data_IF_387696837555
#
_entry.id   IF_387696837555
#
_cell.length_a   1.000
_cell.length_b   1.000
_cell.length_c   1.000
_cell.angle_alpha   90.00
_cell.angle_beta   90.00
_cell.angle_gamma   90.00
#
_symmetry.space_group_name_H-M   'P 1'
#
loop_
_entity.id
_entity.type
_entity.pdbx_description
1 polymer ?
#
# COMPACT_ATOMS: atom_id res chain seq x y z
N UNK A 1 -18.23 9.36 1.65
CA UNK A 1 -18.42 7.50 2.58
C UNK A 1 -16.69 7.45 2.39
N UNK A 2 -16.85 6.09 3.08
CA UNK A 2 -15.57 5.25 3.26
C UNK A 2 -15.53 4.03 3.08
N UNK A 3 -14.61 3.36 2.23
CA UNK A 3 -14.65 2.15 2.09
C UNK A 3 -13.73 1.45 2.24
N UNK A 4 -14.12 0.03 2.58
CA UNK A 4 -13.15 -0.86 3.59
C UNK A 4 -12.14 -1.02 2.64
N UNK A 5 -10.91 -1.43 3.18
CA UNK A 5 -9.24 -1.09 2.27
C UNK A 5 -9.87 -2.28 0.91
N UNK A 6 -10.00 -2.01 0.30
CA UNK A 6 -9.37 -2.90 -0.94
C UNK A 6 -8.09 -2.42 -1.82
N UNK A 7 -7.43 -3.51 -2.17
CA UNK A 7 -6.34 -3.70 -2.59
C UNK A 7 -5.88 -4.08 -4.15
N UNK A 8 -7.83 -3.94 -5.01
CA UNK A 8 -7.74 -4.28 -5.94
C UNK A 8 -9.56 -4.06 -5.91
N UNK A 9 -10.20 -3.43 -7.36
CA UNK A 9 -11.15 -3.56 -8.25
C UNK A 9 -11.73 -4.59 -8.30
N UNK A 10 -11.16 -5.80 -8.77
CA UNK A 10 -11.32 -7.14 -9.27
C UNK A 10 -11.12 -7.94 -8.22
N UNK A 11 -12.22 -8.30 -7.74
CA UNK A 11 -13.06 -8.86 -6.49
C UNK A 11 -12.40 -10.53 -6.24
N UNK A 12 -11.53 -10.39 -4.87
CA UNK A 12 -10.83 -12.40 -5.16
C UNK A 12 -11.57 -13.17 -3.52
N UNK A 13 -12.06 -11.97 -3.18
CA UNK A 13 -13.03 -12.50 -1.87
C UNK A 13 -14.45 -11.70 -1.53
N UNK A 14 -15.47 -12.54 -1.57
CA UNK A 14 -16.79 -12.24 -0.90
C UNK A 14 -16.92 -10.86 -0.55
N UNK A 15 -16.05 -10.69 0.51
CA UNK A 15 -16.01 -9.13 1.52
C UNK A 15 -15.20 -8.15 0.25
N UNK A 16 -14.52 -8.20 -0.75
CA UNK A 16 -14.20 -7.08 -1.47
C UNK A 16 -15.49 -6.99 -2.51
N UNK A 17 -16.02 -7.88 -2.84
CA UNK A 17 -16.97 -7.91 -3.62
C UNK A 17 -18.20 -6.84 -3.24
N UNK A 18 -18.63 -6.84 -1.81
CA UNK A 18 -19.30 -5.99 -1.38
C UNK A 18 -18.86 -4.40 -1.60
N UNK A 19 -17.64 -4.26 -1.20
CA UNK A 19 -17.22 -2.90 -0.98
C UNK A 19 -16.90 -2.61 -2.74
N UNK A 20 -16.86 -3.22 -3.62
CA UNK A 20 -17.00 -3.09 -4.83
C UNK A 20 -17.83 -2.47 -5.28
N UNK A 21 -19.00 -3.26 -5.47
CA UNK A 21 -20.42 -3.07 -5.54
C UNK A 21 -20.76 -1.46 -4.64
N UNK A 22 -20.60 -1.74 -3.70
CA UNK A 22 -20.95 -0.20 -3.08
C UNK A 22 -20.36 1.08 -3.69
N UNK A 23 -18.87 0.92 -3.79
CA UNK A 23 -17.83 1.71 -4.83
C UNK A 23 -18.91 2.26 -5.58
N UNK A 24 -19.05 1.30 -6.73
CA UNK A 24 -19.95 1.28 -8.25
C UNK A 24 -21.26 2.22 -7.98
N UNK A 25 -21.83 1.59 -7.34
CA UNK A 25 -23.20 1.93 -6.60
C UNK A 25 -23.23 3.44 -6.15
N UNK A 26 -22.79 3.94 -5.87
CA UNK A 26 -22.13 5.09 -4.99
C UNK A 26 -21.42 6.09 -6.02
N UNK A 27 -20.86 5.87 -7.56
CA UNK A 27 -20.47 5.94 -8.53
C UNK A 27 -21.95 6.59 -9.33
N UNK A 28 -22.65 5.54 -9.28
CA UNK A 28 -23.53 6.11 -9.95
C UNK A 28 -24.94 6.86 -9.50
N UNK A 29 -24.62 6.73 -8.23
CA UNK A 29 -25.38 7.98 -7.62
C UNK A 29 -24.67 8.98 -7.84
N UNK A 30 -25.38 10.04 -8.43
CA UNK A 30 -24.83 11.93 -8.37
C UNK A 30 -24.47 12.45 -6.91
N UNK A 31 -24.23 11.63 -5.73
CA UNK A 31 -24.10 12.16 -4.21
C UNK A 31 -22.24 12.10 -4.04
N UNK A 32 -21.99 11.56 -5.31
CA UNK A 32 -20.59 11.95 -5.25
C UNK A 32 -20.10 12.60 -5.86
N UNK A 33 -19.25 13.69 -5.77
CA UNK A 33 -18.56 15.03 -6.13
C UNK A 33 -17.36 14.69 -6.75
N UNK A 34 -16.51 13.54 -5.96
CA UNK A 34 -14.94 13.69 -5.65
C UNK A 34 -14.51 11.75 -5.54
N UNK A 35 -13.81 11.56 -6.13
CA UNK A 35 -13.43 10.13 -5.33
C UNK A 35 -12.08 10.71 -4.95
N UNK A 36 -11.44 9.83 -3.72
CA UNK A 36 -10.34 10.19 -2.85
C UNK A 36 -9.43 8.63 -3.17
N UNK A 37 -8.44 8.52 -4.15
CA UNK A 37 -7.27 7.41 -3.83
C UNK A 37 -6.64 7.57 -2.63
N UNK A 38 -6.04 6.70 -1.97
CA UNK A 38 -4.87 6.73 -0.87
C UNK A 38 -4.23 6.03 -1.51
N UNK A 39 -3.14 5.97 -1.57
CA UNK A 39 -2.23 5.44 -1.89
C UNK A 39 -0.63 5.93 -0.88
N UNK A 40 0.23 4.29 -0.42
CA UNK A 40 0.95 4.56 0.12
C UNK A 40 2.22 4.50 -0.79
N UNK A 41 3.23 6.28 -0.36
CA UNK A 41 4.46 6.33 -1.51
C UNK A 41 5.33 5.52 -0.91
N UNK A 42 5.93 5.04 0.09
CA UNK A 42 6.84 3.60 -0.02
C UNK A 42 6.61 2.64 -0.55
N UNK A 43 5.35 2.04 -1.17
CA UNK A 43 5.11 1.05 -2.02
C UNK A 43 4.23 1.37 -2.98
N UNK A 44 4.91 2.32 -3.62
CA UNK A 44 4.03 3.20 -4.82
C UNK A 44 3.79 2.49 -6.18
N UNK A 45 4.41 1.68 -6.39
CA UNK A 45 4.04 0.69 -7.41
C UNK A 45 2.58 -0.66 -7.24
N UNK A 46 2.47 -1.23 -6.00
CA UNK A 46 1.58 -1.43 -5.98
C UNK A 46 0.23 -0.76 -5.20
N UNK A 47 0.10 0.64 -4.58
CA UNK A 47 -0.33 1.69 -4.96
C UNK A 47 -1.19 2.01 -5.92
N UNK A 48 0.04 2.51 -7.64
CA UNK A 48 -0.05 2.42 -8.66
C UNK A 48 -1.11 1.66 -9.43
N UNK A 49 -1.25 0.59 -8.93
CA UNK A 49 -2.11 -0.95 -9.78
C UNK A 49 -3.80 -0.68 -9.21
N UNK A 50 -3.81 -0.25 -8.06
CA UNK A 50 -5.49 0.02 -7.59
C UNK A 50 -5.76 1.39 -7.74
N UNK A 51 -4.74 2.39 -7.97
CA UNK A 51 -5.15 3.85 -8.19
C UNK A 51 -5.54 3.92 -9.93
N UNK A 52 -4.79 3.18 -10.69
CA UNK A 52 -4.76 2.82 -12.23
C UNK A 52 -6.39 2.25 -12.76
N UNK A 53 -6.91 1.11 -11.74
CA UNK A 53 -8.14 0.37 -12.21
C UNK A 53 -8.98 1.58 -11.16
N UNK A 54 -8.95 2.49 -10.42
CA UNK A 54 -9.83 3.53 -9.55
C UNK A 54 -10.15 4.24 -10.65
N UNK A 55 -9.00 4.61 -11.48
CA UNK A 55 -9.04 5.73 -12.42
C UNK A 55 -9.79 5.58 -13.84
N UNK A 56 -9.71 4.43 -14.01
CA UNK A 56 -10.31 3.68 -15.22
C UNK A 56 -11.78 3.58 -14.88
N UNK A 57 -12.40 3.31 -13.19
CA UNK A 57 -13.77 3.45 -13.50
C UNK A 57 -14.01 4.39 -13.40
N UNK A 58 -13.13 5.79 -12.49
CA UNK A 58 -13.66 6.97 -12.22
C UNK A 58 -13.82 7.53 -14.03
N UNK A 59 -13.11 7.02 -14.63
CA UNK A 59 -13.44 7.79 -16.33
C UNK A 59 -14.73 7.00 -16.88
N UNK A 60 -14.99 6.30 -16.95
CA UNK A 60 -16.48 5.09 -17.13
C UNK A 60 -17.67 6.26 -16.68
N UNK A 61 -17.80 6.67 -15.11
CA UNK A 61 -18.58 7.66 -14.52
C UNK A 61 -18.78 8.45 -14.98
N UNK A 62 -17.50 9.58 -15.36
CA UNK A 62 -16.99 10.24 -15.53
C UNK A 62 -17.10 11.38 -14.25
N UNK A 63 -16.09 10.92 -13.39
CA UNK A 63 -16.22 11.30 -12.03
C UNK A 63 -14.88 11.94 -11.83
N UNK A 64 -14.89 13.08 -10.52
CA UNK A 64 -13.39 13.40 -10.49
C UNK A 64 -12.71 12.41 -9.59
N UNK A 65 -11.39 12.70 -9.86
CA UNK A 65 -10.26 11.82 -8.79
C UNK A 65 -9.07 12.29 -8.32
N UNK A 66 -8.78 12.71 -7.15
CA UNK A 66 -7.60 12.74 -6.34
C UNK A 66 -6.77 12.07 -5.84
N UNK A 67 -5.73 11.75 -6.42
CA UNK A 67 -4.59 10.44 -5.67
C UNK A 67 -3.97 11.40 -4.35
N UNK A 68 -4.21 10.81 -3.08
CA UNK A 68 -3.67 10.96 -1.97
C UNK A 68 -2.45 10.22 -1.55
N UNK A 69 -1.44 10.80 -1.98
CA UNK A 69 0.09 9.88 -1.62
C UNK A 69 0.32 10.46 -0.45
N UNK A 70 0.24 9.18 0.38
CA UNK A 70 0.40 9.10 1.70
C UNK A 70 1.73 8.48 2.05
N UNK A 71 1.97 9.30 3.72
CA UNK A 71 3.36 8.58 3.57
C UNK A 71 4.83 9.36 3.75
N UNK A 72 4.55 10.50 3.07
CA UNK A 72 5.58 11.40 2.48
C UNK A 72 6.67 11.61 3.95
N UNK A 73 6.27 11.71 4.85
CA UNK A 73 7.46 12.21 5.98
C UNK A 73 8.06 10.62 5.96
N UNK A 74 7.66 9.54 5.91
CA UNK A 74 8.63 8.51 6.04
C UNK A 74 9.57 8.34 5.13
N UNK A 75 9.38 8.85 3.50
CA UNK A 75 10.50 9.47 2.46
C UNK A 75 11.36 10.39 2.99
N UNK A 76 10.69 11.67 3.48
CA UNK A 76 11.58 13.20 3.81
C UNK A 76 12.60 12.70 4.75
N UNK A 77 11.80 11.68 5.71
CA UNK A 77 13.05 11.04 6.89
C UNK A 77 14.30 10.03 6.27
N UNK A 78 14.14 9.48 4.93
CA UNK A 78 15.12 8.84 4.79
C UNK A 78 15.38 9.31 3.30
N UNK A 79 15.39 10.65 3.18
CA UNK A 79 16.00 11.65 1.98
C UNK A 79 15.58 10.94 0.47
N UNK A 80 14.60 10.50 0.54
CA UNK A 80 13.96 10.15 -0.52
C UNK A 80 13.17 10.65 -1.00
N UNK A 81 13.01 11.58 -2.62
CA UNK A 81 12.24 12.71 -3.42
C UNK A 81 10.78 12.05 -4.31
N UNK A 82 10.09 12.36 -4.21
CA UNK A 82 9.01 11.52 -4.87
C UNK A 82 8.19 12.66 -5.52
N UNK A 83 8.30 12.48 -6.99
CA UNK A 83 8.10 13.19 -7.78
C UNK A 83 6.21 13.21 -8.34
N UNK A 84 5.59 13.94 -7.17
CA UNK A 84 4.12 14.11 -7.11
C UNK A 84 3.31 14.96 -8.23
N UNK A 85 4.53 16.18 -8.76
CA UNK A 85 3.82 16.79 -9.89
C UNK A 85 3.88 15.80 -11.20
N UNK A 86 4.96 15.31 -11.53
CA UNK A 86 5.65 14.16 -13.23
C UNK A 86 4.22 13.54 -12.73
N UNK A 87 3.84 12.63 -11.79
CA UNK A 87 2.65 11.64 -11.57
C UNK A 87 1.60 12.15 -12.21
N UNK A 88 0.96 13.38 -11.23
CA UNK A 88 -0.09 14.32 -11.51
C UNK A 88 -0.42 14.34 -13.39
N UNK A 89 0.48 14.92 -13.85
CA UNK A 89 0.83 14.79 -15.47
C UNK A 89 0.60 14.11 -16.38
N UNK A 90 1.32 12.99 -15.94
CA UNK A 90 1.34 11.69 -16.67
C UNK A 90 0.25 10.88 -16.18
N UNK A 91 -1.01 10.87 -14.86
CA UNK A 91 -2.14 10.56 -15.39
C UNK A 91 -3.07 11.66 -15.08
N UNK A 92 -3.04 12.83 -15.70
CA UNK A 92 -4.34 14.02 -15.87
C UNK A 92 -5.27 13.83 -14.83
N UNK A 93 -4.52 13.39 -13.21
CA UNK A 93 -5.39 13.91 -12.31
C UNK A 93 -4.55 14.40 -10.88
N UNK A 94 -5.13 15.47 -9.99
CA UNK A 94 -4.47 15.48 -9.20
C UNK A 94 -3.85 14.36 -8.06
N UNK A 95 -2.57 14.65 -7.86
CA UNK A 95 -1.68 13.80 -6.85
C UNK A 95 -0.88 14.60 -5.46
N UNK A 96 -1.76 14.55 -4.80
CA UNK A 96 -1.37 15.28 -3.32
C UNK A 96 -0.56 14.57 -2.64
N UNK A 97 0.96 14.96 -2.56
CA UNK A 97 1.34 14.73 -1.37
C UNK A 97 1.17 14.69 -0.23
N UNK A 98 1.42 13.51 1.08
CA UNK A 98 0.43 14.03 2.06
C UNK A 98 1.43 13.12 3.28
N UNK A 99 1.15 13.35 4.36
CA UNK A 99 1.33 12.78 5.65
C UNK A 99 0.26 12.85 6.92
N UNK A 100 -0.80 11.69 6.47
CA UNK A 100 -1.96 11.57 7.39
C UNK A 100 -1.54 11.58 8.93
N UNK A 101 -0.71 11.01 9.38
CA UNK A 101 0.35 11.20 10.76
C UNK A 101 0.56 12.75 11.26
N UNK A 102 1.25 13.19 10.55
CA UNK A 102 1.58 14.57 10.62
C UNK A 102 0.46 15.86 10.31
N UNK A 103 -0.23 15.31 9.99
CA UNK A 103 -1.58 16.69 9.03
C UNK A 103 -0.48 17.20 7.83
N UNK A 104 0.67 17.05 7.25
CA UNK A 104 1.39 18.06 6.38
C UNK A 104 0.52 17.09 4.81
N UNK A 105 -0.36 18.35 4.24
CA UNK A 105 -0.61 17.98 2.75
C UNK A 105 -2.07 18.23 3.29
N UNK A 106 -2.66 18.45 4.32
CA UNK A 106 -4.16 17.90 4.21
C UNK A 106 -5.00 19.02 3.54
N UNK A 107 -4.33 20.29 3.73
CA UNK A 107 -4.98 21.73 3.12
C UNK A 107 -4.78 21.44 1.77
N UNK A 108 -3.80 20.93 0.81
CA UNK A 108 -3.57 21.00 -0.45
C UNK A 108 -4.87 19.73 -0.77
N UNK A 109 -4.56 19.15 -0.08
CA UNK A 109 -5.66 17.88 -0.16
C UNK A 109 -7.18 18.60 -0.52
N UNK A 110 -7.41 19.45 0.39
CA UNK A 110 -8.67 20.02 -0.08
C UNK A 110 -9.17 21.18 -0.75
N UNK A 111 -7.98 21.62 -1.34
CA UNK A 111 -7.65 22.73 -2.11
C UNK A 111 -7.94 21.57 -3.72
N UNK A 112 -6.67 20.61 -3.88
CA UNK A 112 -7.07 20.09 -4.67
C UNK A 112 -8.49 19.34 -5.32
N UNK A 113 -9.49 18.60 -3.98
CA UNK A 113 -10.78 18.45 -4.20
C UNK A 113 -11.45 19.29 -4.76
N UNK A 114 -11.62 20.58 -4.09
CA UNK A 114 -12.74 21.81 -4.53
C UNK A 114 -12.25 22.10 -6.15
N UNK A 115 -10.74 21.84 -6.51
CA UNK A 115 -10.86 22.02 -7.82
C UNK A 115 -10.85 21.02 -9.13
N UNK A 116 -11.13 19.88 -8.30
CA UNK A 116 -11.18 18.40 -8.91
C UNK A 116 -12.04 18.22 -9.99
N UNK A 117 -11.38 17.80 -11.22
CA UNK A 117 -12.12 17.75 -12.39
C UNK A 117 -12.58 16.54 -13.00
N UNK A 118 -13.11 16.36 -13.77
CA UNK A 118 -13.05 14.54 -14.47
C UNK A 118 -11.78 14.33 -15.36
N UNK A 119 -11.22 13.31 -15.24
CA UNK A 119 -10.26 13.11 -15.76
C UNK A 119 -10.45 12.76 -17.83
N UNK A 120 -9.27 13.34 -18.67
CA UNK A 120 -10.09 13.13 -20.11
C UNK A 120 -10.14 12.47 -20.44
N UNK A 121 -10.95 12.08 -21.49
CA UNK A 121 -10.96 11.21 -22.47
C UNK A 121 -9.87 10.59 -22.87
N UNK A 122 -8.99 11.46 -23.24
CA UNK A 122 -8.24 11.47 -24.72
C UNK A 122 -6.68 10.08 -23.60
N UNK A 123 -7.06 9.97 -22.25
CA UNK A 123 -5.93 9.24 -21.17
C UNK A 123 -6.50 8.15 -21.74
N UNK A 124 -7.73 7.86 -21.64
CA UNK A 124 -8.39 6.43 -21.88
C UNK A 124 -7.84 5.14 -22.92
N UNK A 125 -6.69 5.76 -23.86
CA UNK A 125 -6.62 5.35 -25.07
C UNK A 125 -4.99 4.73 -25.12
N UNK A 126 -4.25 5.46 -24.18
CA UNK A 126 -2.96 5.46 -23.59
C UNK A 126 -2.34 4.73 -22.93
N UNK A 127 -2.89 4.63 -21.57
CA UNK A 127 -2.48 4.09 -20.95
C UNK A 127 -3.54 3.38 -19.87
N UNK A 128 -4.40 2.90 -20.31
CA UNK A 128 -5.69 2.53 -19.51
C UNK A 128 -5.97 1.19 -20.57
N UNK A 129 -5.19 -0.33 -20.29
CA UNK A 129 -5.78 -1.14 -20.92
C UNK A 129 -6.14 -1.93 -20.02
N UNK A 130 -7.46 -2.90 -20.50
CA UNK A 130 -8.31 -3.85 -19.73
C UNK A 130 -7.85 -4.77 -19.48
N UNK A 131 -6.93 -5.25 -19.96
CA UNK A 131 -5.68 -6.30 -19.75
C UNK A 131 -4.80 -5.93 -18.15
N UNK A 132 -4.84 -6.87 -16.97
CA UNK A 132 -4.50 -6.39 -15.91
C UNK A 132 -2.76 -6.63 -15.82
N UNK A 133 -2.55 -7.22 -16.84
CA UNK A 133 -0.70 -7.17 -17.62
C UNK A 133 -0.13 -6.16 -17.72
N UNK A 134 -1.20 -5.13 -18.49
CA UNK A 134 -0.55 -3.82 -19.22
C UNK A 134 -0.68 -2.94 -18.09
N UNK A 135 -1.86 -3.19 -17.00
CA UNK A 135 -2.00 -2.23 -15.58
C UNK A 135 -0.68 -2.13 -14.93
N UNK A 136 -0.43 -3.65 -14.46
CA UNK A 136 0.76 -3.67 -13.73
C UNK A 136 2.02 -3.31 -14.48
N UNK A 137 2.82 -3.59 -15.91
CA UNK A 137 3.88 -2.87 -16.40
C UNK A 137 3.37 -1.60 -16.43
N UNK A 138 2.47 -0.41 -16.98
CA UNK A 138 1.97 0.89 -16.84
C UNK A 138 2.30 1.27 -15.41
N UNK A 139 2.11 0.87 -13.70
CA UNK A 139 2.27 1.14 -12.52
C UNK A 139 3.42 0.93 -12.23
N UNK A 140 4.36 -0.18 -12.99
CA UNK A 140 6.05 -0.23 -12.77
C UNK A 140 6.82 0.73 -13.57
N UNK A 141 6.16 1.36 -14.56
CA UNK A 141 6.73 2.33 -15.58
C UNK A 141 6.58 3.77 -14.33
N UNK A 142 5.25 3.93 -13.98
CA UNK A 142 5.25 5.09 -13.42
C UNK A 142 5.90 5.12 -11.89
N UNK A 143 6.02 3.99 -11.23
CA UNK A 143 6.32 3.94 -10.05
C UNK A 143 8.40 4.10 -10.28
N UNK A 144 8.78 3.51 -11.39
CA UNK A 144 10.11 3.32 -11.75
C UNK A 144 10.75 5.15 -12.14
N UNK A 145 9.41 6.01 -13.02
CA UNK A 145 9.68 7.05 -13.78
C UNK A 145 9.53 8.37 -12.27
N UNK A 146 8.54 8.23 -11.50
CA UNK A 146 8.14 9.10 -10.78
C UNK A 146 8.12 8.70 -9.16
N UNK A 147 8.56 7.40 -9.26
CA UNK A 147 8.58 6.91 -7.22
C UNK A 147 9.74 7.37 -6.89
N UNK A 148 9.94 7.04 -5.36
CA UNK A 148 10.56 7.44 -4.13
C UNK A 148 12.13 7.42 -4.84
N UNK A 149 13.09 7.69 -5.13
CA UNK A 149 14.56 7.77 -5.87
C UNK A 149 15.41 7.75 -4.55
N UNK A 150 15.82 6.59 -4.04
CA UNK A 150 16.86 6.41 -2.71
C UNK A 150 16.89 5.24 -2.23
N UNK A 151 18.49 4.72 -1.90
CA UNK A 151 18.71 3.14 -1.63
C UNK A 151 18.35 2.84 -0.32
N UNK A 152 17.51 3.06 0.68
CA UNK A 152 17.76 2.98 1.99
C UNK A 152 17.04 2.37 2.98
N UNK A 153 15.41 2.34 1.89
CA UNK A 153 14.62 1.26 3.36
C UNK A 153 14.68 0.19 2.24
N UNK A 154 14.40 0.35 1.23
CA UNK A 154 13.85 -1.83 0.38
C UNK A 154 15.33 -2.48 0.91
N UNK A 155 16.30 -1.80 1.16
CA UNK A 155 17.74 -2.79 1.15
C UNK A 155 17.81 -3.65 2.54
N UNK A 156 17.27 -2.98 3.30
CA UNK A 156 17.50 -3.94 4.83
C UNK A 156 16.21 -5.03 4.96
N UNK A 157 15.14 -4.52 4.76
CA UNK A 157 14.20 -5.90 4.68
C UNK A 157 14.32 -6.60 3.42
N UNK A 158 14.55 -6.18 2.59
CA UNK A 158 14.68 -6.87 1.27
C UNK A 158 15.95 -7.88 1.47
N UNK A 159 16.68 -7.62 2.57
CA UNK A 159 18.14 -8.12 2.63
C UNK A 159 17.75 -9.32 3.49
N UNK A 160 17.15 -8.91 4.68
CA UNK A 160 16.38 -9.69 5.67
C UNK A 160 15.41 -11.06 5.03
N UNK A 161 14.51 -10.61 3.92
CA UNK A 161 13.98 -11.23 3.72
C UNK A 161 14.35 -12.06 2.32
N UNK A 162 15.57 -11.28 1.81
CA UNK A 162 16.23 -12.32 0.69
C UNK A 162 17.13 -13.26 1.55
N UNK A 163 17.30 -13.44 2.80
CA UNK A 163 17.93 -14.39 3.78
C UNK A 163 17.37 -15.11 4.09
N UNK A 164 15.94 -14.97 4.80
CA UNK A 164 15.27 -15.57 5.62
C UNK A 164 13.86 -16.37 4.40
N UNK A 165 13.86 -16.12 3.45
CA UNK A 165 13.07 -16.62 2.23
C UNK A 165 14.20 -17.25 1.33
N UNK A 166 15.50 -17.46 1.12
CA UNK A 166 16.06 -18.05 0.70
C UNK A 166 16.22 -19.54 0.88
N UNK A 167 15.96 -20.86 -0.03
CA UNK A 167 15.81 -22.18 -0.58
C UNK A 167 15.98 -22.58 0.61
N UNK A 168 17.59 -22.63 0.70
CA UNK A 168 18.88 -23.12 2.13
C UNK A 168 18.98 -22.33 3.30
N UNK A 169 19.03 -21.02 3.24
CA UNK A 169 19.31 -20.51 4.24
C UNK A 169 17.72 -20.27 5.15
N UNK A 170 16.95 -20.23 4.68
CA UNK A 170 15.64 -20.26 5.47
C UNK A 170 15.34 -21.67 5.85
N UNK A 171 15.21 -22.38 5.55
CA UNK A 171 15.26 -23.45 5.83
C UNK A 171 16.12 -24.08 7.12
N UNK A 172 17.31 -23.41 7.31
CA UNK A 172 18.29 -23.93 7.86
C UNK A 172 17.87 -22.83 9.30
N UNK A 173 17.89 -21.68 8.97
CA UNK A 173 16.84 -20.51 10.60
C UNK A 173 16.02 -21.31 10.78
N UNK A 174 14.77 -21.97 10.06
CA UNK A 174 13.68 -22.45 10.72
C UNK A 174 14.11 -23.65 11.38
N UNK A 175 14.91 -24.41 11.01
CA UNK A 175 15.88 -25.80 12.07
C UNK A 175 16.23 -24.93 13.53
N UNK A 176 17.45 -24.19 13.12
CA UNK A 176 17.81 -23.89 14.14
C UNK A 176 17.17 -22.92 15.41
N UNK A 177 16.06 -22.57 14.60
CA UNK A 177 14.76 -21.36 15.71
C UNK A 177 13.90 -22.31 16.34
N UNK A 178 13.53 -23.55 15.91
CA UNK A 178 12.91 -24.73 16.12
C UNK A 178 13.65 -25.64 17.65
N UNK A 179 15.00 -25.66 16.93
CA UNK A 179 16.18 -26.52 17.68
C UNK A 179 16.09 -25.77 19.20
N UNK A 180 16.70 -23.94 19.42
CA UNK A 180 16.69 -23.01 20.20
C UNK A 180 15.05 -23.41 20.73
N UNK A 181 13.82 -23.18 20.57
CA UNK A 181 12.45 -23.49 20.92
C UNK A 181 12.43 -24.98 21.68
N UNK A 182 12.88 -25.93 21.40
CA UNK A 182 12.92 -27.42 22.04
C UNK A 182 13.96 -27.28 23.15
N UNK A 183 15.12 -26.77 22.73
CA UNK A 183 16.29 -26.69 23.85
C UNK A 183 15.72 -25.70 25.00
N UNK A 184 15.00 -24.43 24.68
CA UNK A 184 14.54 -23.80 25.87
C UNK A 184 13.52 -24.09 26.39
N UNK A 185 12.44 -25.10 26.02
CA UNK A 185 11.51 -25.68 26.95
C UNK A 185 11.90 -26.85 27.48
N UNK A 186 12.92 -27.61 27.14
CA UNK A 186 13.25 -29.06 27.77
C UNK A 186 14.42 -28.44 28.90
N UNK A 187 15.46 -27.58 28.80
CA UNK A 187 16.66 -26.93 29.74
C UNK A 187 16.24 -26.11 30.81
N UNK A 188 15.49 -25.26 29.90
CA UNK A 188 15.16 -23.79 31.02
C UNK A 188 14.03 -24.07 31.96
N UNK A 189 12.70 -24.81 31.45
CA UNK A 189 11.52 -25.10 32.11
C UNK A 189 12.11 -26.38 32.82
N UNK A 190 12.79 -26.72 33.45
CA UNK A 190 13.16 -27.85 34.30
C UNK A 190 13.75 -26.82 35.35
N UNK A 191 14.31 -26.10 35.75
CA UNK A 191 15.19 -25.23 37.06
C UNK A 191 13.83 -24.94 37.59
N UNK A 192 13.32 -24.09 35.81
CA UNK A 192 11.83 -23.59 36.85
C UNK A 192 11.04 -23.76 37.45
N UNK A 193 10.47 -25.16 37.20
CA UNK A 193 9.55 -25.71 38.07
C UNK A 193 10.21 -26.42 39.31
N UNK A 194 11.51 -27.04 39.68
CA UNK A 194 12.40 -27.40 40.39
C UNK A 194 12.42 -25.82 41.48
N UNK A 195 12.55 -24.65 41.15
CA UNK A 195 12.61 -23.79 41.93
C UNK A 195 11.31 -23.66 42.23
N UNK A 196 10.08 -23.80 41.63
CA UNK A 196 8.67 -23.33 41.87
C UNK A 196 8.51 -24.64 42.80
N UNK A 197 8.92 -25.69 42.87
CA UNK A 197 8.42 -27.06 43.63
C UNK A 197 9.50 -26.66 45.28
N UNK A 198 10.57 -26.13 45.01
CA UNK A 198 11.28 -25.70 46.20
C UNK A 198 10.79 -24.76 47.30
N UNK A 199 10.12 -24.19 46.05
CA UNK A 199 9.09 -22.72 46.90
C UNK A 199 8.23 -23.30 47.61
N UNK A 200 7.05 -24.10 47.36
CA UNK A 200 6.08 -24.86 48.07
C UNK A 200 6.59 -25.91 48.50
N UNK A 201 7.90 -26.34 49.11
CA UNK A 201 7.98 -27.06 49.67
C UNK A 201 8.60 -26.47 51.77
N UNK A 202 8.76 -24.79 51.08
CA UNK A 202 9.31 -24.14 51.98
C UNK A 202 8.36 -23.73 52.97
N UNK A 203 6.94 -23.66 52.46
CA UNK A 203 6.01 -23.32 53.07
C UNK A 203 5.00 -23.75 53.74
#
# INVERSE_FOLDING_TARGET
LDFPGVYSLRAISGEEQIAIQAFISALEDDLLDTVICVVDTTRLEKGLIFALQVLETCLQYNKPLVIAANMVDVLDQNGMKFDAEGLAQALDVAVVPLSAKSGAGLQQLGEALSAASAPSKKFESDIIASDESINHLHAQQLAEQFGPKGDVLIDTQTRLDSFFLHSWFGGLSFFFIMYLLFQSIFTWAAPAMDAVESSIQWL
#
